data_IF_064122778751
#
_entry.id   IF_064122778751
#
_cell.length_a   1.000
_cell.length_b   1.000
_cell.length_c   1.000
_cell.angle_alpha   90.00
_cell.angle_beta   90.00
_cell.angle_gamma   90.00
#
_symmetry.space_group_name_H-M   'P 1'
#
loop_
_entity.id
_entity.type
_entity.pdbx_description
1 polymer ?
#
# COMPACT_ATOMS: atom_id res chain seq x y z
N UNK A 1 -19.36 -4.81 7.42
CA UNK A 1 -18.01 -5.43 7.78
C UNK A 1 -18.20 -6.99 8.29
N UNK A 2 -17.72 -8.32 7.81
CA UNK A 2 -17.86 -9.52 7.61
C UNK A 2 -16.50 -9.76 9.10
N UNK A 3 -17.38 -11.04 9.59
CA UNK A 3 -16.05 -11.91 10.68
C UNK A 3 -15.09 -11.95 9.73
N UNK A 4 -14.45 -12.67 8.32
CA UNK A 4 -13.58 -12.87 7.58
C UNK A 4 -12.93 -11.47 7.14
N UNK A 5 -13.82 -10.16 6.52
CA UNK A 5 -13.27 -8.86 6.47
C UNK A 5 -12.22 -8.30 7.81
N UNK A 6 -12.50 -8.43 8.80
CA UNK A 6 -12.41 -8.48 10.30
C UNK A 6 -10.95 -9.14 10.30
N UNK A 7 -11.03 -10.08 9.98
CA UNK A 7 -10.15 -11.25 10.99
C UNK A 7 -9.00 -11.08 9.33
N UNK A 8 -8.90 -10.95 7.88
CA UNK A 8 -8.12 -10.44 7.25
C UNK A 8 -7.45 -8.99 7.09
N UNK A 9 -8.64 -8.09 7.94
CA UNK A 9 -7.92 -6.83 8.25
C UNK A 9 -7.57 -6.64 9.41
N UNK A 10 -7.74 -6.66 10.32
CA UNK A 10 -6.61 -7.30 11.87
C UNK A 10 -5.13 -8.01 11.29
N UNK A 11 -5.31 -9.05 10.16
CA UNK A 11 -4.13 -9.54 9.94
C UNK A 11 -3.21 -8.89 9.13
N UNK A 12 -3.75 -7.98 8.02
CA UNK A 12 -2.99 -7.23 7.27
C UNK A 12 -2.46 -5.96 7.67
N UNK A 13 -3.48 -5.13 8.65
CA UNK A 13 -3.08 -4.48 9.37
C UNK A 13 -1.56 -4.43 10.49
N UNK A 14 -1.65 -5.48 11.04
CA UNK A 14 -0.66 -5.99 11.91
C UNK A 14 0.60 -5.96 10.41
N UNK A 15 0.03 -6.81 9.92
CA UNK A 15 1.57 -6.80 8.85
C UNK A 15 1.86 -5.30 8.33
N UNK A 16 1.08 -4.53 7.92
CA UNK A 16 1.40 -2.98 7.63
C UNK A 16 2.30 -2.64 8.60
N UNK A 17 1.82 -2.72 9.76
CA UNK A 17 2.45 -2.08 11.38
C UNK A 17 4.07 -2.79 11.26
N UNK A 18 3.82 -3.81 11.16
CA UNK A 18 5.37 -4.95 11.61
C UNK A 18 6.65 -4.96 11.31
N UNK A 19 6.15 -4.31 9.00
CA UNK A 19 6.99 -4.88 8.27
C UNK A 19 7.57 -3.49 8.14
N UNK A 20 7.76 -1.86 8.58
CA UNK A 20 8.28 -0.82 8.39
C UNK A 20 9.06 -1.22 9.84
N UNK A 21 8.76 -1.67 11.34
CA UNK A 21 9.72 -1.78 12.10
C UNK A 21 10.61 -2.90 12.06
N UNK A 22 10.08 -4.03 11.15
CA UNK A 22 11.03 -5.40 11.21
C UNK A 22 11.81 -4.74 9.89
N UNK A 23 11.91 -4.39 8.86
CA UNK A 23 12.38 -4.15 7.45
C UNK A 23 13.18 -2.71 7.95
N UNK A 24 12.95 -2.23 8.30
CA UNK A 24 13.84 -1.04 8.71
C UNK A 24 15.38 -1.04 9.09
N UNK A 25 16.50 -0.72 8.09
CA UNK A 25 17.59 -0.70 8.18
C UNK A 25 18.36 -1.67 7.21
N UNK A 26 17.33 -2.72 6.55
CA UNK A 26 17.92 -3.74 5.98
C UNK A 26 17.59 -4.11 4.90
N UNK A 27 15.87 -4.18 4.45
CA UNK A 27 15.30 -4.25 3.55
C UNK A 27 14.63 -2.85 3.00
N UNK A 28 15.82 -1.84 3.38
CA UNK A 28 15.43 -0.40 3.27
C UNK A 28 16.70 0.27 2.47
N UNK A 29 15.54 0.83 1.26
CA UNK A 29 16.37 2.03 0.18
C UNK A 29 16.17 3.39 0.87
N UNK A 30 17.52 4.17 1.45
CA UNK A 30 17.06 5.42 1.48
C UNK A 30 17.75 6.51 0.57
N UNK A 31 17.36 7.67 0.47
CA UNK A 31 17.98 8.26 -0.91
C UNK A 31 17.49 9.71 -0.28
N UNK A 32 17.51 10.66 0.63
CA UNK A 32 16.69 11.38 0.89
C UNK A 32 16.61 12.42 0.25
N UNK A 33 15.25 12.84 0.00
CA UNK A 33 14.01 13.00 0.72
C UNK A 33 13.33 11.54 0.71
N UNK A 34 13.39 10.75 -0.41
CA UNK A 34 13.20 9.33 -0.46
C UNK A 34 13.62 8.45 0.18
N UNK A 35 12.55 7.18 0.38
CA UNK A 35 12.55 6.25 1.20
C UNK A 35 11.70 5.02 0.43
N UNK A 36 12.09 4.07 0.61
CA UNK A 36 11.30 2.56 0.71
C UNK A 36 11.72 1.25 1.33
N UNK A 37 11.14 0.96 1.86
CA UNK A 37 10.86 -0.41 2.37
C UNK A 37 10.20 -1.44 1.85
N UNK A 38 10.95 -2.57 1.22
CA UNK A 38 10.49 -3.37 -0.03
C UNK A 38 9.72 -4.12 0.80
N UNK A 39 8.37 -4.33 0.32
CA UNK A 39 7.31 -5.16 0.68
C UNK A 39 6.34 -4.19 1.17
N UNK A 40 6.39 -3.19 2.16
CA UNK A 40 5.44 -2.33 2.84
C UNK A 40 4.47 -2.03 1.78
N UNK A 41 4.49 -2.10 0.77
CA UNK A 41 2.72 -2.22 0.13
C UNK A 41 2.01 -2.97 0.20
N UNK A 42 2.65 -3.98 0.22
CA UNK A 42 2.15 -5.79 -0.12
C UNK A 42 0.91 -6.13 1.07
N UNK A 43 0.81 -5.82 2.18
CA UNK A 43 -0.22 -5.88 2.68
C UNK A 43 -1.47 -5.04 2.35
N UNK A 44 -1.12 -3.50 1.98
CA UNK A 44 -2.29 -2.31 1.66
C UNK A 44 -2.76 -3.19 0.36
N UNK A 45 -1.77 -3.79 -1.01
CA UNK A 45 -1.95 -4.10 -2.29
C UNK A 45 -2.97 -5.79 -2.00
N UNK A 46 -2.48 -6.44 -1.26
CA UNK A 46 -3.23 -7.96 -0.69
C UNK A 46 -5.00 -7.26 -0.40
N UNK A 47 -5.11 -6.12 0.55
CA UNK A 47 -6.43 -5.17 1.20
C UNK A 47 -7.18 -5.13 0.18
N UNK A 48 -7.07 -4.69 -0.86
CA UNK A 48 -7.45 -4.61 -2.36
C UNK A 48 -8.71 -5.20 -2.68
N UNK A 49 -7.85 -6.88 -2.67
CA UNK A 49 -8.84 -8.08 -3.18
C UNK A 49 -9.80 -8.27 -1.79
N UNK A 50 -9.95 -7.65 -0.58
CA UNK A 50 -10.74 -8.11 0.78
C UNK A 50 -11.84 -7.11 0.17
N UNK A 51 -11.53 -5.87 0.53
CA UNK A 51 -12.91 -4.93 1.05
C UNK A 51 -12.38 -3.54 0.54
N UNK A 52 -12.76 -2.68 0.33
CA UNK A 52 -12.72 -1.08 0.49
C UNK A 52 -12.03 -0.87 2.15
N UNK A 53 -13.33 -0.88 2.95
CA UNK A 53 -13.02 -0.55 4.17
C UNK A 53 -11.49 -1.58 5.18
N UNK A 54 -11.17 -2.48 4.90
CA UNK A 54 -10.20 -3.55 4.63
C UNK A 54 -8.54 -2.69 4.37
N UNK A 55 -9.02 -2.11 3.14
CA UNK A 55 -7.80 -1.56 2.35
C UNK A 55 -7.53 -0.20 3.52
N UNK A 56 -8.63 0.17 3.46
CA UNK A 56 -8.82 1.51 4.71
C UNK A 56 -7.69 1.67 5.65
N UNK A 57 -8.55 0.39 6.22
CA UNK A 57 -7.98 -0.08 7.76
C UNK A 57 -6.19 -0.31 7.14
N UNK A 58 -6.11 -0.96 6.43
CA UNK A 58 -4.63 -1.16 6.31
C UNK A 58 -3.63 -0.21 6.41
N UNK A 59 -3.96 0.76 4.74
CA UNK A 59 -3.55 2.11 4.84
C UNK A 59 -3.57 2.81 6.29
N UNK A 60 -3.96 2.95 7.00
CA UNK A 60 -4.16 3.46 8.27
C UNK A 60 -2.94 2.95 9.19
N UNK A 61 -3.16 1.67 8.98
CA UNK A 61 -2.02 0.77 9.89
C UNK A 61 -0.49 0.89 9.36
N UNK A 62 -0.26 1.22 7.78
CA UNK A 62 0.79 1.62 7.26
C UNK A 62 1.30 2.76 7.81
N UNK A 63 0.56 3.69 7.47
CA UNK A 63 0.73 5.36 7.86
C UNK A 63 1.36 5.13 9.13
N UNK A 64 0.70 4.82 10.44
CA UNK A 64 0.98 4.83 11.55
C UNK A 64 2.26 4.14 12.26
N UNK A 65 2.31 2.61 11.08
CA UNK A 65 3.76 2.10 11.45
C UNK A 65 4.92 2.95 10.85
N UNK A 66 5.04 3.74 9.64
CA UNK A 66 6.00 4.51 9.19
C UNK A 66 6.01 5.59 9.55
N UNK A 67 5.17 5.87 10.66
CA UNK A 67 5.21 7.27 11.94
C UNK A 67 6.04 6.91 12.85
N UNK A 68 5.57 5.72 13.40
CA UNK A 68 6.90 5.24 14.41
C UNK A 68 8.30 4.68 14.35
N UNK A 69 8.35 4.69 13.05
CA UNK A 69 9.82 4.62 12.73
C UNK A 69 10.27 4.88 11.90
N UNK A 70 9.76 5.82 11.02
CA UNK A 70 10.52 7.05 10.10
C UNK A 70 10.19 8.48 9.93
N UNK A 71 9.29 9.05 10.71
CA UNK A 71 8.98 10.20 11.30
C UNK A 71 7.44 10.69 9.84
N UNK A 72 7.22 11.98 10.36
CA UNK A 72 5.74 12.37 10.01
C UNK A 72 5.81 12.40 8.75
N UNK A 73 6.79 12.73 7.79
CA UNK A 73 6.62 13.34 6.36
C UNK A 73 6.66 11.74 5.79
N UNK A 74 6.99 10.40 6.05
CA UNK A 74 7.03 9.47 5.05
C UNK A 74 5.81 8.66 5.62
N UNK A 75 4.92 9.11 7.11
CA UNK A 75 3.91 8.92 7.57
C UNK A 75 2.98 9.14 6.56
N UNK A 76 2.84 10.76 6.32
CA UNK A 76 2.13 11.39 5.22
C UNK A 76 2.17 10.86 4.00
N UNK A 77 3.14 10.60 3.67
CA UNK A 77 3.32 9.53 2.39
C UNK A 77 2.79 8.37 2.36
N UNK A 78 2.40 7.57 3.52
CA UNK A 78 1.72 6.32 3.82
C UNK A 78 0.42 6.82 3.44
N UNK A 79 -0.01 7.80 4.31
CA UNK A 79 -1.58 8.12 3.93
C UNK A 79 -1.99 8.15 3.08
N UNK A 80 -1.29 7.96 1.56
CA UNK A 80 -1.90 8.38 0.61
C UNK A 80 -1.88 6.60 0.34
N UNK A 81 -1.56 5.45 1.06
CA UNK A 81 -2.36 4.53 0.89
C UNK A 81 -3.39 4.11 1.21
N UNK A 82 -4.55 5.19 2.21
CA UNK A 82 -5.83 4.95 2.56
C UNK A 82 -6.95 5.50 1.29
N UNK A 83 -6.03 6.22 0.27
CA UNK A 83 -6.94 6.84 -0.31
C UNK A 83 -6.58 5.85 -1.88
N UNK A 84 -5.44 5.02 -2.42
CA UNK A 84 -5.05 4.53 -3.30
C UNK A 84 -5.68 2.92 -2.85
N UNK A 85 -5.75 2.65 -1.43
CA UNK A 85 -6.78 1.50 -0.78
C UNK A 85 -7.96 1.71 -1.55
N UNK A 86 -8.85 2.41 -1.09
CA UNK A 86 -9.95 2.36 -1.48
C UNK A 86 -10.31 2.45 -2.42
N UNK A 87 -9.58 2.91 -3.04
CA UNK A 87 -10.10 3.27 -5.10
C UNK A 87 -9.79 2.31 -5.62
N UNK A 88 -8.87 1.54 -4.96
CA UNK A 88 -8.09 0.21 -5.43
C UNK A 88 -9.01 -1.09 -5.56
N UNK A 89 -9.42 -1.09 -4.07
CA UNK A 89 -10.56 -2.27 -3.60
C UNK A 89 -11.65 -2.02 -4.15
N UNK A 90 -12.21 -0.57 -4.63
CA UNK A 90 -13.36 -0.35 -5.76
C UNK A 90 -13.49 -0.57 -6.97
N UNK A 91 -11.95 -0.95 -7.78
CA UNK A 91 -12.10 -0.88 -8.58
C UNK A 91 -11.77 -2.69 -8.64
N UNK A 92 -11.26 -2.98 -8.13
CA UNK A 92 -11.23 -4.84 -8.13
C UNK A 92 -12.89 -4.94 -7.83
N UNK A 93 -13.18 -5.06 -6.86
CA UNK A 93 -14.96 -5.53 -7.22
C UNK A 93 -15.77 -4.69 -7.85
N UNK A 94 -15.82 -4.48 -8.87
CA UNK A 94 -15.64 -4.25 -10.48
C UNK A 94 -15.41 -4.89 -11.44
N UNK A 95 -14.91 -5.68 -10.74
CA UNK A 95 -14.01 -6.79 -11.58
C UNK A 95 -12.63 -6.67 -12.35
N UNK A 96 -11.98 -5.63 -12.12
CA UNK A 96 -10.51 -5.46 -12.85
C UNK A 96 -9.94 -6.39 -12.22
N UNK A 97 -8.88 -7.44 -12.92
CA UNK A 97 -7.77 -8.22 -12.26
C UNK A 97 -7.19 -7.15 -11.38
N UNK A 98 -6.36 -7.94 -10.48
CA UNK A 98 -5.25 -7.25 -9.33
C UNK A 98 -4.10 -6.53 -9.77
N UNK A 99 -3.96 -7.22 -10.85
CA UNK A 99 -2.68 -6.40 -11.90
C UNK A 99 -2.90 -5.14 -12.76
N UNK A 100 -4.48 -5.35 -12.91
CA UNK A 100 -4.51 -4.07 -13.85
C UNK A 100 -5.13 -2.92 -12.42
N UNK A 101 -5.31 -3.46 -11.45
CA UNK A 101 -5.77 -2.50 -10.25
C UNK A 101 -4.65 -2.41 -9.56
N UNK A 102 -3.38 -2.87 -9.60
CA UNK A 102 -2.34 -2.13 -9.33
C UNK A 102 -1.57 -0.96 -10.40
N UNK A 103 -1.94 -1.56 -11.47
CA UNK A 103 -1.19 -0.27 -12.48
C UNK A 103 -2.06 0.93 -12.49
N UNK A 104 -3.83 0.88 -12.34
CA UNK A 104 -4.52 1.89 -12.41
C UNK A 104 -4.35 2.84 -10.86
N UNK A 105 -3.92 1.92 -10.14
CA UNK A 105 -3.62 2.79 -8.75
C UNK A 105 -2.32 3.81 -8.30
N UNK A 106 -1.21 3.33 -9.66
CA UNK A 106 0.09 4.07 -9.44
C UNK A 106 0.21 5.53 -9.59
N UNK A 107 -0.70 6.10 -10.25
CA UNK A 107 -0.67 7.33 -10.48
C UNK A 107 -1.29 7.94 -9.57
N UNK A 108 -2.54 7.71 -8.39
CA UNK A 108 -2.80 7.84 -7.41
C UNK A 108 -1.32 8.33 -6.47
N UNK A 109 -0.92 6.74 -6.10
CA UNK A 109 0.26 6.80 -5.47
C UNK A 109 1.45 7.84 -5.24
N UNK A 110 2.19 7.56 -6.75
CA UNK A 110 3.07 7.98 -6.92
C UNK A 110 3.04 9.99 -6.74
N UNK A 111 1.71 10.36 -7.45
CA UNK A 111 1.48 11.79 -7.37
C UNK A 111 0.90 12.55 -5.80
N UNK A 112 0.34 11.20 -5.38
CA UNK A 112 0.06 11.65 -4.12
C UNK A 112 0.80 11.57 -3.12
N UNK A 113 1.99 10.89 -2.90
CA UNK A 113 3.10 11.25 -2.26
C UNK A 113 4.17 12.38 -2.68
N UNK A 114 4.02 12.22 -3.96
CA UNK A 114 4.91 13.32 -4.35
C UNK A 114 4.46 14.96 -4.14
N UNK A 115 2.96 15.05 -4.09
CA UNK A 115 2.11 16.31 -3.02
C UNK A 115 2.21 16.33 -1.82
N UNK A 116 1.94 15.09 -1.16
CA UNK A 116 1.90 15.39 -0.08
C UNK A 116 3.05 15.74 0.75
N UNK A 117 4.10 15.63 0.21
CA UNK A 117 5.20 16.23 0.70
C UNK A 117 5.82 17.32 0.62
N UNK A 118 5.25 18.07 -0.24
CA UNK A 118 5.19 19.99 -0.49
C UNK A 118 5.11 20.48 0.55
N UNK A 119 4.30 20.70 1.32
CA UNK A 119 3.71 21.04 2.57
C UNK A 119 5.10 21.34 3.62
N UNK A 120 5.51 19.89 3.45
CA UNK A 120 6.62 19.99 4.49
C UNK A 120 8.35 21.23 3.99
N UNK A 121 7.92 21.42 2.98
CA UNK A 121 9.40 22.26 2.45
C UNK A 121 9.93 21.50 1.07
N UNK A 122 9.52 20.63 0.98
CA UNK A 122 10.73 20.20 -0.07
C UNK A 122 9.98 20.41 -1.43
N UNK A 123 10.90 21.24 -2.19
CA UNK A 123 11.42 21.28 -3.53
C UNK A 123 10.81 20.66 -4.63
N UNK A 124 10.30 21.05 -5.52
CA UNK A 124 9.88 20.19 -6.94
C UNK A 124 10.61 19.10 -7.47
N UNK A 125 11.71 19.06 -7.55
CA UNK A 125 12.98 17.89 -7.96
C UNK A 125 12.76 17.12 -6.72
N UNK A 126 12.87 17.50 -5.34
CA UNK A 126 12.95 16.33 -4.35
C UNK A 126 11.61 15.72 -4.64
N UNK A 127 10.27 16.56 -4.31
CA UNK A 127 9.13 15.87 -4.79
C UNK A 127 8.59 14.63 -5.67
N UNK A 128 8.83 15.85 -6.88
CA UNK A 128 8.34 15.03 -8.24
C UNK A 128 9.32 13.68 -8.87
N UNK A 129 10.72 14.05 -8.81
CA UNK A 129 11.23 13.74 -9.19
C UNK A 129 12.12 12.49 -8.41
N UNK A 130 12.63 12.80 -7.20
CA UNK A 130 13.22 12.13 -6.01
C UNK A 130 11.82 11.15 -5.13
N UNK A 131 10.56 11.68 -4.98
CA UNK A 131 9.70 10.73 -4.55
C UNK A 131 8.99 10.51 -5.40
N UNK A 132 8.42 11.23 -6.34
CA UNK A 132 7.22 10.48 -7.57
C UNK A 132 7.86 9.28 -8.18
N UNK A 133 9.68 9.43 -8.72
CA UNK A 133 10.26 8.08 -9.72
C UNK A 133 10.46 7.11 -8.51
N UNK A 134 10.57 7.50 -7.47
CA UNK A 134 11.21 6.34 -6.26
C UNK A 134 9.59 5.43 -5.80
N UNK A 135 8.80 6.51 -5.74
CA UNK A 135 7.53 5.99 -5.49
C UNK A 135 7.02 4.89 -6.49
N UNK A 136 6.87 5.15 -7.64
CA UNK A 136 6.71 4.29 -8.85
C UNK A 136 7.70 2.84 -8.88
N UNK A 137 9.01 3.12 -8.60
CA UNK A 137 9.98 2.16 -8.70
C UNK A 137 9.49 0.90 -7.88
N UNK A 138 9.14 1.59 -6.56
CA UNK A 138 9.32 0.94 -5.09
C UNK A 138 7.30 0.24 -5.49
N UNK A 139 6.67 0.75 -6.00
CA UNK A 139 5.25 0.54 -6.41
C UNK A 139 5.36 -1.02 -7.07
N UNK A 140 6.26 -0.85 -8.12
CA UNK A 140 6.42 -1.69 -8.97
C UNK A 140 6.67 -3.29 -8.16
N UNK A 141 7.96 -2.97 -7.67
CA UNK A 141 8.83 -3.94 -6.59
C UNK A 141 7.46 -4.74 -5.85
N UNK A 142 6.65 -3.73 -5.02
CA UNK A 142 5.93 -4.18 -3.99
C UNK A 142 4.86 -5.08 -5.36
N UNK A 143 4.46 -4.87 -6.32
CA UNK A 143 3.50 -4.99 -6.93
C UNK A 143 3.64 -6.25 -7.66
N UNK A 144 5.06 -6.62 -8.23
CA UNK A 144 5.72 -7.96 -8.56
C UNK A 144 5.39 -8.74 -6.97
N UNK A 145 5.69 -8.65 -6.02
CA UNK A 145 5.55 -9.38 -4.76
C UNK A 145 4.46 -9.34 -4.26
N UNK A 146 2.97 -8.75 -4.31
CA UNK A 146 2.08 -8.85 -4.22
C UNK A 146 1.53 -9.84 -5.09
N UNK A 147 1.75 -9.90 -6.58
CA UNK A 147 0.83 -10.98 -7.42
C UNK A 147 1.49 -12.40 -6.93
N UNK A 148 2.84 -12.08 -7.07
CA UNK A 148 3.16 -13.63 -6.81
C UNK A 148 2.98 -14.66 -5.60
N UNK A 149 2.80 -13.59 -4.42
CA UNK A 149 2.17 -13.62 -3.01
C UNK A 149 0.35 -14.04 -3.23
N UNK A 150 -0.23 -13.28 -3.59
CA UNK A 150 -1.85 -13.52 -4.09
C UNK A 150 -1.94 -15.19 -4.90
N UNK A 151 -0.89 -14.78 -6.15
CA UNK A 151 -1.08 -16.24 -6.85
C UNK A 151 -0.86 -17.41 -6.27
N UNK A 152 0.03 -17.57 -5.01
CA UNK A 152 0.52 -18.93 -4.18
C UNK A 152 -0.45 -19.21 -3.46
N UNK A 153 -0.93 -18.05 -2.49
CA UNK A 153 -2.29 -17.86 -2.05
C UNK A 153 -3.81 -18.65 -2.63
N UNK A 154 -3.63 -18.28 -3.18
CA UNK A 154 -5.16 -18.76 -4.67
C UNK A 154 -4.63 -20.49 -4.49
N UNK A 155 -3.59 -20.77 -4.84
CA UNK A 155 -3.31 -22.06 -5.52
C UNK A 155 -3.66 -22.61 -3.98
N UNK A 156 -2.89 -22.21 -2.69
CA UNK A 156 -3.12 -23.06 -1.77
C UNK A 156 -4.71 -22.81 -1.15
N UNK A 157 -5.20 -22.31 -1.90
CA UNK A 157 -6.58 -22.34 -1.26
C UNK A 157 -7.06 -21.31 0.12
N UNK A 158 -6.28 -20.15 -0.18
CA UNK A 158 -6.48 -19.24 0.62
C UNK A 158 -8.20 -18.58 0.19
N UNK A 159 -8.80 -18.33 0.79
CA UNK A 159 -9.77 -17.56 0.51
C UNK A 159 -9.94 -15.96 0.79
N UNK A 160 -8.60 -15.46 0.21
CA UNK A 160 -8.76 -13.72 0.72
C UNK A 160 -9.71 -12.78 -0.24
N UNK A 161 -11.01 -13.61 -1.10
CA UNK A 161 -11.67 -12.55 -1.75
C UNK A 161 -13.23 -12.64 -1.06
N UNK A 162 -13.03 -11.56 -0.37
CA UNK A 162 -14.77 -11.73 0.08
C UNK A 162 -15.95 -11.71 -1.49
N UNK A 163 -16.54 -12.73 -1.20
CA UNK A 163 -17.71 -13.19 -2.08
C UNK A 163 -17.84 -11.55 -3.06
N UNK A 164 -18.26 -11.63 -3.84
CA UNK A 164 -18.90 -10.31 -4.53
C UNK A 164 -20.46 -10.24 -3.86
N UNK A 165 -20.30 -9.08 -3.23
CA UNK A 165 -21.45 -8.25 -2.81
C UNK A 165 -22.55 -8.41 -3.68
N UNK A 166 -23.16 -9.57 -3.82
CA UNK A 166 -24.15 -9.45 -4.99
C UNK A 166 -25.03 -7.91 -5.36
N UNK A 167 -25.18 -7.53 -6.35
CA UNK A 167 -25.71 -5.84 -6.14
C UNK A 167 -27.04 -5.48 -5.77
#
# INVERSE_FOLDING_TARGET
MTIKELLYGALLTALALLIPLAFQGWLQVSIPPFSATLGSHVPSMLALTVSPWVAVLVGIGSSFGFLVTLGPIVAARAAVHIVFGAVGAHLYRRGFKLWQVLLLILPIHAIGESLVVMPFGLGWYQSLVLVGIGTILHHFADSAITLALYGALKKAGVPFAASPQLR
#
